data_IF_558764819048
#
_entry.id   IF_558764819048
#
_cell.length_a   1.000
_cell.length_b   1.000
_cell.length_c   1.000
_cell.angle_alpha   90.00
_cell.angle_beta   90.00
_cell.angle_gamma   90.00
#
_symmetry.space_group_name_H-M   'P 1'
#
loop_
_entity.id
_entity.type
_entity.pdbx_description
1 polymer ?
#
# COMPACT_ATOMS: atom_id res chain seq x y z
N UNK A 1 -19.09 -6.87 16.99
CA UNK A 1 -19.06 -8.25 18.12
C UNK A 1 -17.43 -9.14 17.74
N UNK A 2 -16.67 -8.57 18.83
CA UNK A 2 -15.02 -9.86 18.44
C UNK A 2 -15.58 -11.42 18.62
N UNK A 3 -15.66 -11.89 17.47
CA UNK A 3 -16.43 -13.78 17.97
C UNK A 3 -15.53 -14.60 17.83
N UNK A 4 -14.11 -14.63 17.11
CA UNK A 4 -12.90 -15.33 17.58
C UNK A 4 -11.85 -15.30 18.58
N UNK A 5 -11.83 -14.06 19.38
CA UNK A 5 -10.85 -13.59 20.01
C UNK A 5 -10.56 -14.41 21.12
N UNK A 6 -9.93 -15.36 21.40
CA UNK A 6 -9.47 -15.68 22.22
C UNK A 6 -8.35 -15.78 23.25
N UNK A 7 -7.10 -14.47 22.70
CA UNK A 7 -6.56 -14.41 24.05
C UNK A 7 -5.69 -13.40 23.62
N UNK A 8 -6.17 -12.23 22.95
CA UNK A 8 -5.87 -11.01 22.09
C UNK A 8 -6.58 -10.20 23.07
N UNK A 9 -5.74 -8.94 22.91
CA UNK A 9 -6.35 -7.82 24.68
C UNK A 9 -6.67 -6.25 23.13
N UNK A 10 -7.56 -5.51 24.19
CA UNK A 10 -7.63 -4.06 24.02
C UNK A 10 -7.50 -3.75 21.88
N UNK A 11 -8.65 -5.04 21.62
CA UNK A 11 -8.96 -4.59 19.45
C UNK A 11 -10.65 -4.32 20.01
N UNK A 12 -10.36 -2.91 19.44
CA UNK A 12 -11.63 -2.14 18.87
C UNK A 12 -12.32 -2.47 17.42
N UNK A 13 -13.60 -3.41 17.59
CA UNK A 13 -14.29 -3.81 16.38
C UNK A 13 -15.65 -2.97 16.02
N UNK A 14 -15.58 -2.17 15.37
CA UNK A 14 -17.06 -1.68 15.03
C UNK A 14 -17.45 -2.18 13.06
N UNK A 15 -18.37 -2.40 12.74
CA UNK A 15 -18.95 -2.86 11.53
C UNK A 15 -19.53 -4.16 11.82
N UNK A 16 -19.89 -4.69 10.47
CA UNK A 16 -20.36 -6.36 10.73
C UNK A 16 -19.24 -7.09 9.96
N UNK A 17 -18.93 -8.06 10.92
CA UNK A 17 -17.80 -9.09 10.75
C UNK A 17 -16.37 -8.41 10.56
N UNK A 18 -16.18 -7.21 11.39
CA UNK A 18 -15.26 -6.60 11.34
C UNK A 18 -14.40 -7.35 12.57
N UNK A 19 -12.93 -7.72 12.46
CA UNK A 19 -11.93 -8.35 13.27
C UNK A 19 -12.76 -9.54 13.72
N UNK A 20 -13.24 -10.74 13.00
CA UNK A 20 -14.02 -12.03 12.82
C UNK A 20 -13.26 -13.50 13.01
N UNK A 21 -12.29 -13.01 12.63
CA UNK A 21 -11.37 -14.21 12.73
C UNK A 21 -9.67 -14.07 13.52
N UNK A 22 -10.36 -12.75 14.80
CA UNK A 22 -9.05 -12.29 15.28
C UNK A 22 -9.15 -13.74 16.45
N UNK A 23 -7.77 -14.20 16.64
CA UNK A 23 -7.38 -15.22 17.38
C UNK A 23 -6.24 -14.93 19.21
N UNK A 24 -5.37 -14.47 18.57
CA UNK A 24 -4.44 -13.84 19.54
C UNK A 24 -3.96 -12.78 19.44
N UNK A 25 -4.46 -11.48 18.22
CA UNK A 25 -3.93 -10.29 17.76
C UNK A 25 -4.63 -9.49 18.55
N UNK A 26 -3.66 -8.25 18.88
CA UNK A 26 -3.97 -7.66 20.05
C UNK A 26 -3.36 -6.17 19.63
N UNK A 27 -4.36 -4.59 20.19
CA UNK A 27 -3.92 -3.41 20.10
C UNK A 27 -4.57 -3.09 18.48
N UNK A 28 -5.87 -3.84 17.77
CA UNK A 28 -6.18 -3.98 16.72
C UNK A 28 -7.46 -3.04 16.39
N UNK A 29 -7.58 -2.27 15.37
CA UNK A 29 -8.53 -0.72 15.36
C UNK A 29 -9.21 -1.44 14.31
N UNK A 30 -10.68 -1.89 14.35
CA UNK A 30 -11.77 -2.09 13.07
C UNK A 30 -12.54 -1.37 12.40
N UNK A 31 -12.94 -0.33 11.55
CA UNK A 31 -13.48 0.29 11.69
C UNK A 31 -14.37 0.15 10.37
N UNK A 32 -15.40 -0.13 10.02
CA UNK A 32 -15.76 -0.90 8.69
C UNK A 32 -16.28 -2.36 8.88
N UNK A 33 -17.48 -2.45 8.03
CA UNK A 33 -17.76 -3.47 7.18
C UNK A 33 -16.81 -4.85 6.87
N UNK A 34 -16.24 -6.15 7.25
CA UNK A 34 -15.31 -6.61 7.30
C UNK A 34 -13.55 -5.94 6.80
N UNK A 35 -13.71 -5.14 8.22
CA UNK A 35 -12.28 -4.58 8.23
C UNK A 35 -11.51 -5.32 9.20
N UNK A 36 -10.26 -5.61 8.38
CA UNK A 36 -9.81 -7.05 9.66
C UNK A 36 -10.06 -8.03 9.72
N UNK A 37 -11.36 -8.51 8.63
CA UNK A 37 -12.08 -9.86 8.65
C UNK A 37 -10.67 -10.73 8.58
N UNK A 38 -9.71 -11.15 8.08
CA UNK A 38 -8.95 -12.48 8.15
C UNK A 38 -7.72 -13.01 9.45
N UNK A 39 -7.78 -11.29 10.19
CA UNK A 39 -6.42 -11.29 11.29
C UNK A 39 -6.41 -12.51 11.79
N UNK A 40 -5.48 -13.36 12.31
CA UNK A 40 -5.52 -14.03 13.19
C UNK A 40 -4.83 -13.65 14.27
N UNK A 41 -3.30 -13.42 14.50
CA UNK A 41 -2.05 -13.44 14.96
C UNK A 41 -1.82 -11.91 15.18
N UNK A 42 -2.02 -11.04 13.78
CA UNK A 42 -1.26 -9.74 13.60
C UNK A 42 -1.41 -8.67 14.69
N UNK A 43 -1.14 -7.96 15.01
CA UNK A 43 -1.02 -6.93 16.12
C UNK A 43 -0.83 -5.59 15.63
N UNK A 44 -1.38 -4.48 15.84
CA UNK A 44 -1.54 -2.94 15.95
C UNK A 44 -1.42 -2.73 14.37
N UNK A 45 -2.26 -3.06 14.06
CA UNK A 45 -3.14 -2.84 12.89
C UNK A 45 -4.46 -1.95 13.26
N UNK A 46 -4.48 -0.89 12.16
CA UNK A 46 -5.81 0.14 12.32
C UNK A 46 -5.94 -0.15 10.60
N UNK A 47 -7.38 -0.36 10.75
CA UNK A 47 -8.17 -0.27 9.83
C UNK A 47 -9.28 0.49 9.25
N UNK A 48 -9.64 1.55 9.01
CA UNK A 48 -10.67 2.61 8.83
C UNK A 48 -11.34 2.29 7.33
N UNK A 49 -12.30 1.90 7.40
CA UNK A 49 -12.94 1.53 5.56
C UNK A 49 -13.44 0.26 5.95
N UNK A 50 -14.34 -0.17 4.89
CA UNK A 50 -15.42 -1.14 4.80
C UNK A 50 -13.82 -1.92 3.80
N UNK A 51 -13.71 -3.26 3.86
CA UNK A 51 -12.74 -3.88 3.66
C UNK A 51 -11.39 -3.90 3.73
N UNK A 52 -10.89 -2.89 4.62
CA UNK A 52 -9.86 -2.27 4.52
C UNK A 52 -8.70 -3.28 5.98
N UNK A 53 -7.78 -3.53 5.28
CA UNK A 53 -7.10 -4.93 5.76
C UNK A 53 -7.67 -6.20 5.97
N UNK A 54 -8.69 -6.86 4.94
CA UNK A 54 -9.61 -7.69 4.94
C UNK A 54 -8.86 -9.08 4.78
N UNK A 55 -7.84 -9.19 3.81
CA UNK A 55 -7.04 -10.51 4.04
C UNK A 55 -5.50 -10.23 4.60
N UNK A 56 -5.85 -9.56 5.81
CA UNK A 56 -4.57 -9.52 6.93
C UNK A 56 -4.40 -11.08 7.63
N UNK A 57 -3.25 -11.66 7.85
CA UNK A 57 -3.28 -13.00 8.74
C UNK A 57 -2.84 -13.06 9.93
N UNK A 58 -1.62 -12.14 9.93
CA UNK A 58 -0.31 -12.42 10.81
C UNK A 58 0.69 -10.67 10.22
N UNK A 59 -0.03 -10.01 9.86
CA UNK A 59 0.49 -9.04 9.50
C UNK A 59 0.64 -7.87 10.62
N UNK A 60 1.46 -7.01 11.04
CA UNK A 60 1.64 -6.25 12.17
C UNK A 60 1.90 -4.35 11.53
N UNK A 61 1.78 -3.70 12.70
CA UNK A 61 1.57 -2.58 11.91
C UNK A 61 1.25 -1.66 10.80
N UNK A 62 0.13 -2.03 10.21
CA UNK A 62 -0.17 -1.56 9.06
C UNK A 62 -1.33 -0.55 9.56
N UNK A 63 -1.60 0.64 8.74
CA UNK A 63 -2.64 1.48 8.42
C UNK A 63 -3.26 1.45 7.71
N UNK A 64 -4.28 1.20 7.74
CA UNK A 64 -5.26 1.26 6.51
C UNK A 64 -6.81 2.19 6.29
N UNK A 65 -7.01 3.08 5.92
CA UNK A 65 -7.92 4.56 5.93
C UNK A 65 -7.99 4.62 3.99
N UNK A 66 -9.44 3.99 4.10
CA UNK A 66 -10.10 3.94 3.00
C UNK A 66 -10.63 2.88 2.66
N UNK A 67 -11.61 3.06 1.56
CA UNK A 67 -12.47 1.62 1.30
C UNK A 67 -11.36 0.99 0.18
N UNK A 68 -11.58 -0.40 0.48
CA UNK A 68 -10.58 -1.26 0.53
C UNK A 68 -9.05 -1.43 0.38
N UNK A 69 -8.77 -0.30 1.26
CA UNK A 69 -7.10 0.05 1.49
C UNK A 69 -6.71 -1.07 1.96
N UNK A 70 -5.53 -1.60 1.19
CA UNK A 70 -4.70 -2.74 1.86
C UNK A 70 -5.51 -3.81 2.06
N UNK A 71 -6.25 -4.48 1.14
CA UNK A 71 -7.37 -5.20 1.08
C UNK A 71 -6.69 -7.03 0.85
N UNK A 72 -5.89 -7.03 0.29
CA UNK A 72 -4.95 -7.88 0.12
C UNK A 72 -3.93 -8.80 1.26
N UNK A 73 -3.32 -7.71 2.18
CA UNK A 73 -2.43 -8.01 2.59
C UNK A 73 -2.67 -9.13 3.56
N UNK A 74 -1.45 -10.06 3.18
CA UNK A 74 -1.53 -11.02 4.60
C UNK A 74 -0.56 -11.27 5.77
N UNK A 75 0.38 -10.85 5.27
CA UNK A 75 1.69 -10.98 5.93
C UNK A 75 2.75 -9.37 6.30
N UNK A 76 2.44 -8.65 5.22
CA UNK A 76 3.67 -7.32 4.71
C UNK A 76 3.38 -6.45 6.56
N UNK A 77 4.48 -5.98 6.14
CA UNK A 77 4.38 -5.17 7.67
C UNK A 77 4.86 -3.65 7.88
N UNK A 78 4.43 -2.38 8.51
CA UNK A 78 4.48 -1.28 8.26
C UNK A 78 4.05 -1.03 7.37
N UNK A 79 3.06 -0.93 6.56
CA UNK A 79 2.61 -0.58 5.40
C UNK A 79 1.46 0.97 5.72
N UNK A 80 1.39 1.97 4.83
CA UNK A 80 0.64 2.97 5.68
C UNK A 80 -0.12 3.06 4.23
N UNK A 81 -1.70 3.21 4.35
CA UNK A 81 -2.68 2.80 2.77
C UNK A 81 -3.42 4.26 3.76
N UNK A 82 -3.69 5.09 2.56
CA UNK A 82 -4.66 6.13 2.83
C UNK A 82 -4.83 6.59 1.73
N UNK A 83 -6.10 6.33 1.23
CA UNK A 83 -7.35 6.42 -0.10
C UNK A 83 -8.10 5.15 -0.25
N UNK A 84 -8.88 5.50 -1.24
CA UNK A 84 -9.59 4.21 -1.90
C UNK A 84 -8.64 3.27 -2.37
N UNK A 85 -8.57 2.25 -2.57
CA UNK A 85 -7.76 1.20 -2.94
C UNK A 85 -5.84 1.03 -2.89
N UNK A 86 -5.93 1.78 -1.72
CA UNK A 86 -4.01 2.20 -2.02
C UNK A 86 -3.78 0.83 -1.32
N UNK A 87 -2.51 0.59 -1.99
CA UNK A 87 -1.88 -1.12 -2.04
C UNK A 87 -2.96 -1.60 -1.72
N UNK A 88 -3.98 -1.74 -2.77
CA UNK A 88 -5.03 -2.51 -2.63
C UNK A 88 -4.63 -4.12 -2.99
N UNK A 89 -3.77 -4.73 -3.94
CA UNK A 89 -3.31 -6.04 -4.19
C UNK A 89 -1.82 -6.16 -3.37
N UNK A 90 -1.44 -5.72 -2.27
CA UNK A 90 -0.28 -5.71 -1.24
C UNK A 90 -0.52 -7.23 -0.61
N UNK A 91 0.55 -7.66 -1.52
CA UNK A 91 0.46 -9.11 -0.26
C UNK A 91 1.33 -9.36 0.77
N UNK A 92 2.54 -9.30 0.97
CA UNK A 92 3.71 -9.85 1.33
C UNK A 92 4.99 -8.24 1.59
N UNK A 93 4.47 -7.21 0.94
CA UNK A 93 5.51 -6.30 0.87
C UNK A 93 5.27 -5.53 2.34
N UNK A 94 6.61 -4.58 2.39
CA UNK A 94 6.91 -4.40 3.92
C UNK A 94 7.31 -2.26 3.60
N UNK A 95 7.37 -2.04 4.26
CA UNK A 95 7.46 -0.71 4.74
C UNK A 95 6.97 -0.14 3.71
N UNK A 96 5.56 -0.18 2.97
CA UNK A 96 5.35 1.06 1.74
C UNK A 96 3.74 2.04 2.26
N UNK A 97 4.50 3.22 1.74
CA UNK A 97 3.73 4.65 2.19
C UNK A 97 2.91 4.57 0.95
N UNK A 98 1.51 4.82 0.63
CA UNK A 98 0.70 5.12 -0.66
C UNK A 98 -0.75 5.86 0.06
N UNK A 99 -0.54 7.45 -0.30
CA UNK A 99 -1.30 8.21 0.24
C UNK A 99 -1.90 8.74 -1.62
N UNK A 100 -3.11 8.64 -1.54
CA UNK A 100 -3.77 8.72 -2.42
C UNK A 100 -5.20 7.83 -3.37
N UNK A 101 -5.94 7.66 -4.33
CA UNK A 101 -6.99 6.77 -4.08
C UNK A 101 -6.05 6.31 -5.74
N UNK A 102 -5.66 4.65 -5.42
CA UNK A 102 -5.08 3.83 -6.18
C UNK A 102 -3.40 3.94 -6.36
N UNK A 103 -2.98 4.66 -5.20
CA UNK A 103 -1.51 4.78 -4.90
C UNK A 103 -0.99 3.68 -4.25
N UNK A 104 -0.07 2.79 -5.53
CA UNK A 104 0.83 1.37 -5.24
C UNK A 104 -0.54 0.42 -5.49
N UNK A 105 -1.31 0.77 -5.90
CA UNK A 105 -2.63 -0.47 -6.12
C UNK A 105 -2.46 -1.85 -6.42
N UNK A 106 -1.07 -1.97 -8.15
CA UNK A 106 -0.84 -3.46 -8.19
C UNK A 106 0.39 -3.76 -7.20
N UNK A 107 1.09 -2.88 -6.41
CA UNK A 107 1.93 -3.77 -5.41
C UNK A 107 1.76 -4.85 -5.18
N UNK A 108 2.21 -5.93 -5.24
CA UNK A 108 2.31 -6.97 -4.81
C UNK A 108 3.65 -7.56 -2.99
N UNK A 109 4.48 -7.24 -3.74
CA UNK A 109 5.92 -7.75 -2.73
C UNK A 109 6.70 -6.60 -2.64
N UNK A 110 6.63 -5.58 -3.34
CA UNK A 110 8.14 -4.69 -3.70
C UNK A 110 7.72 -3.45 -2.60
N UNK A 111 8.48 -3.20 -1.39
CA UNK A 111 8.83 -2.42 -0.20
C UNK A 111 9.76 -1.55 -0.67
N UNK A 112 9.12 -0.83 0.98
CA UNK A 112 10.21 0.62 0.38
C UNK A 112 9.47 1.62 -0.36
N UNK A 113 8.44 1.83 -1.06
CA UNK A 113 7.80 2.66 -1.93
C UNK A 113 7.22 3.65 -1.26
N UNK A 114 6.97 4.73 -1.74
CA UNK A 114 6.88 5.80 -1.13
C UNK A 114 5.43 6.34 -3.04
N UNK A 115 4.30 6.37 -2.59
CA UNK A 115 3.24 7.31 -3.65
C UNK A 115 2.57 7.95 -2.80
N UNK A 116 2.64 9.01 -3.23
CA UNK A 116 1.84 10.45 -2.87
C UNK A 116 1.43 11.23 -3.90
N UNK A 117 -0.41 10.67 -4.17
CA UNK A 117 -0.91 11.15 -5.21
C UNK A 117 -1.75 10.37 -5.67
N UNK A 118 -3.20 10.14 -6.69
CA UNK A 118 -3.72 9.47 -7.14
C UNK A 118 -2.87 8.80 -8.45
N UNK A 119 -2.75 7.20 -8.25
CA UNK A 119 -2.76 6.61 -9.05
C UNK A 119 -1.16 7.01 -9.44
N UNK A 120 -0.72 7.09 -8.51
CA UNK A 120 0.98 7.07 -7.75
C UNK A 120 1.59 5.65 -7.94
N UNK A 121 2.68 5.14 -9.07
CA UNK A 121 3.43 4.06 -8.66
C UNK A 121 2.19 2.88 -9.00
N UNK A 122 0.97 3.50 -9.39
CA UNK A 122 -0.13 2.32 -9.83
C UNK A 122 -0.21 1.25 -10.30
N UNK A 123 0.99 0.88 -11.21
CA UNK A 123 1.66 -0.47 -11.66
C UNK A 123 2.83 -1.06 -11.32
N UNK A 124 2.99 -0.83 -10.00
CA UNK A 124 4.34 -1.26 -9.49
C UNK A 124 3.96 -2.48 -8.81
N UNK A 125 4.60 -3.97 -9.04
CA UNK A 125 4.38 -5.32 -8.71
C UNK A 125 5.56 -5.63 -7.46
N UNK A 126 6.83 -5.37 -8.45
CA UNK A 126 7.99 -5.93 -7.52
C UNK A 126 8.95 -4.88 -7.42
N UNK A 127 8.67 -3.79 -7.90
CA UNK A 127 9.84 -3.14 -7.74
C UNK A 127 10.02 -1.96 -6.08
N UNK A 128 11.11 -1.84 -6.18
CA UNK A 128 11.28 -1.00 -4.08
C UNK A 128 11.72 -0.24 -4.45
N UNK A 129 11.88 0.84 -3.33
CA UNK A 129 12.61 2.23 -2.52
C UNK A 129 12.45 2.96 -3.83
N UNK A 130 11.10 3.12 -4.58
CA UNK A 130 10.76 4.24 -5.22
C UNK A 130 10.24 5.10 -4.76
N UNK A 131 10.24 6.32 -5.08
CA UNK A 131 9.43 7.52 -4.45
C UNK A 131 8.66 8.51 -5.62
N UNK A 132 7.04 8.35 -6.20
CA UNK A 132 6.44 9.04 -6.56
C UNK A 132 5.68 9.42 -6.09
N UNK A 133 5.62 11.42 -6.26
CA UNK A 133 5.11 12.61 -5.93
C UNK A 133 4.51 12.87 -6.84
N UNK A 134 3.10 13.29 -7.24
CA UNK A 134 2.26 13.65 -8.01
C UNK A 134 1.08 12.59 -8.62
N UNK A 135 0.11 13.32 -9.22
CA UNK A 135 -0.88 12.20 -10.41
C UNK A 135 -0.06 11.66 -11.09
N UNK A 136 -0.70 9.87 -10.99
CA UNK A 136 0.12 9.29 -11.95
C UNK A 136 1.92 9.35 -12.07
N UNK A 137 2.66 9.74 -11.24
CA UNK A 137 4.12 9.72 -11.05
C UNK A 137 4.24 8.33 -11.05
N UNK A 138 5.15 8.20 -12.14
CA UNK A 138 6.06 6.94 -12.35
C UNK A 138 4.78 5.79 -12.29
N UNK A 139 3.53 6.07 -12.73
CA UNK A 139 2.58 4.92 -12.81
C UNK A 139 2.96 4.04 -13.73
N UNK A 140 3.52 3.49 -14.63
CA UNK A 140 4.04 2.68 -15.26
C UNK A 140 5.12 1.60 -14.92
N UNK A 141 5.41 2.09 -14.11
CA UNK A 141 6.46 1.12 -13.15
C UNK A 141 6.30 -0.01 -13.22
N UNK A 142 6.47 -1.26 -13.31
CA UNK A 142 6.36 -2.66 -12.71
C UNK A 142 7.54 -3.15 -11.94
N UNK A 143 8.53 -3.08 -12.25
CA UNK A 143 9.57 -3.83 -11.59
C UNK A 143 10.86 -3.26 -11.17
N UNK A 144 11.25 -1.50 -11.89
CA UNK A 144 12.25 -0.64 -11.49
C UNK A 144 12.25 -0.51 -9.68
N UNK A 145 13.47 -0.32 -9.68
CA UNK A 145 13.80 0.17 -8.58
C UNK A 145 14.70 1.88 -8.20
N UNK A 146 14.14 2.12 -7.30
CA UNK A 146 14.98 3.06 -6.68
C UNK A 146 15.03 4.11 -7.93
N UNK A 147 13.73 4.46 -8.12
CA UNK A 147 13.36 5.71 -8.85
C UNK A 147 12.77 6.70 -8.26
N UNK A 148 13.01 8.19 -8.65
CA UNK A 148 12.56 9.18 -7.84
C UNK A 148 11.51 10.16 -9.11
N UNK A 149 10.27 10.20 -8.77
CA UNK A 149 9.57 10.97 -10.00
C UNK A 149 8.80 12.16 -8.60
N UNK A 150 9.12 13.37 -9.12
CA UNK A 150 8.32 14.58 -8.41
C UNK A 150 7.93 15.58 -9.43
N UNK A 151 6.32 15.30 -9.29
CA UNK A 151 5.32 16.16 -10.19
C UNK A 151 4.50 15.17 -11.27
N UNK A 152 3.38 16.19 -11.53
CA UNK A 152 2.75 15.23 -12.86
C UNK A 152 3.26 14.91 -13.54
N UNK A 153 2.65 13.26 -13.76
CA UNK A 153 3.37 12.40 -15.18
C UNK A 153 4.56 12.13 -14.89
N UNK A 154 5.62 12.49 -14.27
CA UNK A 154 7.01 12.43 -14.22
C UNK A 154 7.27 11.06 -14.40
N UNK A 155 7.85 10.33 -15.12
CA UNK A 155 8.36 9.03 -15.24
C UNK A 155 7.42 7.87 -15.25
N UNK A 156 6.23 8.70 -16.22
CA UNK A 156 4.87 7.87 -16.45
C UNK A 156 5.20 6.66 -17.19
N UNK A 157 5.84 6.67 -17.82
CA UNK A 157 6.36 5.55 -19.09
C UNK A 157 7.09 4.42 -18.26
N UNK A 158 8.01 4.43 -17.29
CA UNK A 158 8.96 3.82 -16.63
C UNK A 158 7.98 2.67 -16.50
N UNK A 159 8.99 0.95 -17.12
CA UNK A 159 8.59 -0.40 -16.61
C UNK A 159 9.77 -0.78 -15.93
N UNK A 160 10.80 -0.87 -16.42
CA UNK A 160 11.69 -1.40 -15.63
C UNK A 160 12.94 -0.74 -15.31
N UNK A 161 13.05 0.01 -15.62
CA UNK A 161 14.71 1.31 -15.09
C UNK A 161 14.84 1.48 -14.09
N UNK A 162 16.28 1.76 -13.42
CA UNK A 162 16.50 1.97 -12.44
C UNK A 162 16.96 3.18 -12.33
N UNK A 163 17.36 3.77 -10.80
CA UNK A 163 18.40 4.77 -10.45
C UNK A 163 17.68 6.26 -11.49
N UNK A 164 16.32 6.33 -11.84
CA UNK A 164 16.00 7.35 -12.27
C UNK A 164 15.66 8.49 -11.45
N UNK A 165 15.63 10.35 -11.90
CA UNK A 165 15.31 10.82 -11.13
C UNK A 165 14.70 11.89 -11.95
N UNK A 166 13.59 12.55 -11.74
CA UNK A 166 12.55 13.18 -12.12
C UNK A 166 12.00 13.96 -11.88
N UNK A 167 12.25 15.50 -11.85
CA UNK A 167 12.28 16.69 -11.19
C UNK A 167 11.26 17.48 -12.26
N UNK A 168 9.87 17.54 -11.77
CA UNK A 168 8.99 18.33 -13.34
C UNK A 168 7.96 17.59 -13.60
N UNK A 169 7.16 18.51 -14.26
CA UNK A 169 5.93 18.31 -14.83
C UNK A 169 6.16 17.38 -16.27
N UNK A 170 5.65 16.21 -16.21
CA UNK A 170 6.12 15.12 -17.48
C UNK A 170 8.15 14.87 -17.70
N UNK A 171 8.51 15.29 -16.72
CA UNK A 171 10.21 14.79 -16.92
C UNK A 171 10.49 13.50 -16.78
N UNK A 172 11.18 12.97 -17.82
CA UNK A 172 11.50 11.51 -17.91
C UNK A 172 9.77 10.57 -18.74
N UNK A 173 8.89 11.25 -19.21
CA UNK A 173 7.88 10.53 -19.30
C UNK A 173 7.59 9.51 -20.47
N UNK A 174 8.22 9.41 -21.41
CA UNK A 174 8.74 8.48 -21.91
C UNK A 174 10.40 7.53 -21.37
N UNK A 175 10.46 7.74 -20.47
CA UNK A 175 12.02 6.83 -20.59
C UNK A 175 11.61 5.50 -19.98
N UNK A 176 11.39 4.50 -20.87
CA UNK A 176 10.73 2.99 -20.20
C UNK A 176 11.43 1.82 -19.69
N UNK A 177 12.57 1.79 -20.36
CA UNK A 177 13.57 0.92 -19.22
C UNK A 177 15.07 1.17 -19.35
N UNK A 178 15.20 2.90 -19.62
CA UNK A 178 16.64 3.68 -18.91
C UNK A 178 16.92 3.44 -17.82
N UNK A 179 18.17 3.84 -17.33
CA UNK A 179 18.62 3.83 -15.99
C UNK A 179 19.39 4.94 -15.73
N UNK A 180 19.63 5.31 -14.79
CA UNK A 180 20.46 6.19 -13.86
C UNK A 180 20.54 7.49 -15.22
N UNK A 181 19.35 8.32 -14.91
CA UNK A 181 18.59 9.71 -15.94
C UNK A 181 18.39 10.30 -14.69
N UNK A 182 19.17 11.50 -14.96
CA UNK A 182 18.59 12.52 -14.55
C UNK A 182 17.50 13.84 -15.01
N UNK A 183 16.27 14.29 -14.57
CA UNK A 183 15.98 15.21 -15.78
C UNK A 183 15.29 16.32 -14.12
N UNK A 184 15.32 17.57 -14.26
CA UNK A 184 15.30 18.53 -13.43
C UNK A 184 13.89 19.37 -13.62
#
# INVERSE_FOLDING_TARGET
>A
MLFSNTIGGQNTASGIQALFSNTTGSQNTANGAFALFSNTIGNQNTANGSLALNGNTTGVDNTATGFQALTFNTIGVGNTASGSSALYENTTGDNNTANGREALYSNTTGSGNTATGSQALISNTTGNDNTANGYAALSGNTTGNDNTANGFEALSSNTTGNANTANGNGALFSNSTGSDNTAN
#
